data_IF_449277362423
#
_entry.id   IF_449277362423
#
_cell.length_a   1.000
_cell.length_b   1.000
_cell.length_c   1.000
_cell.angle_alpha   90.00
_cell.angle_beta   90.00
_cell.angle_gamma   90.00
#
_symmetry.space_group_name_H-M   'P 1'
#
loop_
_entity.id
_entity.type
_entity.pdbx_description
1 polymer ?
#
# COMPACT_ATOMS: atom_id res chain seq x y z
N UNK A 1 17.85 -8.84 9.62
CA UNK A 1 17.06 -8.19 10.80
C UNK A 1 15.88 -8.24 10.46
N UNK A 2 14.74 -8.86 10.36
CA UNK A 2 13.54 -9.10 10.23
C UNK A 2 12.77 -7.95 10.14
N UNK A 3 12.51 -6.76 9.66
CA UNK A 3 11.69 -5.82 9.05
C UNK A 3 10.15 -5.76 9.02
N UNK A 4 9.85 -6.93 9.14
CA UNK A 4 8.34 -7.47 9.41
C UNK A 4 7.61 -7.20 10.24
N UNK A 5 8.86 -7.30 11.43
CA UNK A 5 8.57 -7.65 13.20
C UNK A 5 8.23 -5.74 13.36
N UNK A 6 8.76 -4.97 12.90
CA UNK A 6 8.58 -3.45 13.60
C UNK A 6 7.16 -2.98 13.22
N UNK A 7 6.63 -3.21 12.14
CA UNK A 7 5.43 -2.98 11.97
C UNK A 7 4.27 -3.44 12.44
N UNK A 8 3.81 -2.23 13.42
CA UNK A 8 2.57 -1.92 14.75
C UNK A 8 1.37 -2.53 13.96
N UNK A 9 0.18 -2.75 14.70
CA UNK A 9 -0.83 -3.50 14.24
C UNK A 9 -2.14 -2.97 13.45
N UNK A 10 -1.60 -1.29 13.61
CA UNK A 10 -2.18 -0.74 12.63
C UNK A 10 -1.86 -0.32 11.25
N UNK A 11 -0.16 -1.13 11.34
CA UNK A 11 0.29 -0.70 10.55
C UNK A 11 -0.16 -2.04 9.52
N UNK A 12 0.15 -2.77 9.99
CA UNK A 12 -0.50 -4.29 9.27
C UNK A 12 -1.98 -4.50 8.80
N UNK A 13 -2.78 -3.60 9.38
CA UNK A 13 -3.93 -3.53 9.20
C UNK A 13 -4.15 -2.65 8.02
N UNK A 14 -3.87 -1.48 8.46
CA UNK A 14 -3.48 -0.77 6.53
C UNK A 14 -3.27 -1.33 5.52
N UNK A 15 -1.94 -2.08 5.32
CA UNK A 15 -1.52 -2.81 5.08
C UNK A 15 -2.65 -4.03 3.98
N UNK A 16 -2.91 -4.60 4.80
CA UNK A 16 -3.93 -5.41 4.71
C UNK A 16 -5.18 -5.10 4.13
N UNK A 17 -5.56 -3.36 4.19
CA UNK A 17 -6.36 -3.05 3.45
C UNK A 17 -5.89 -2.31 2.06
N UNK A 18 -5.05 -1.96 2.20
CA UNK A 18 -4.19 -1.49 0.94
C UNK A 18 -4.53 -3.32 -0.17
N UNK A 19 -3.74 -4.44 0.21
CA UNK A 19 -3.51 -4.97 -0.34
C UNK A 19 -5.01 -5.65 -1.00
N UNK A 20 -5.84 -5.47 -0.54
CA UNK A 20 -7.65 -6.29 -0.69
C UNK A 20 -8.02 -5.09 -1.35
N UNK A 21 -8.14 -3.44 -1.29
CA UNK A 21 -8.04 -2.36 -2.48
C UNK A 21 -7.10 -2.60 -3.77
N UNK A 22 -6.49 -2.93 -3.82
CA UNK A 22 -4.47 -3.41 -4.64
C UNK A 22 -5.35 -4.42 -5.58
N UNK A 23 -5.77 -5.28 -5.29
CA UNK A 23 -6.10 -6.77 -5.60
C UNK A 23 -7.23 -6.26 -6.79
N UNK A 24 -8.45 -5.22 -6.37
CA UNK A 24 -9.35 -5.11 -7.19
C UNK A 24 -9.28 -3.74 -8.20
N UNK A 25 -8.53 -3.65 -7.62
CA UNK A 25 -8.64 -1.55 -8.40
C UNK A 25 -7.26 -1.21 -8.53
N UNK A 26 -6.26 -1.37 -8.90
CA UNK A 26 -4.50 -1.00 -9.14
C UNK A 26 -4.77 -0.04 -10.66
N UNK A 27 -4.66 0.88 -10.30
CA UNK A 27 -4.06 2.14 -8.90
C UNK A 27 -4.68 2.54 -8.29
N UNK A 28 -5.13 2.30 -6.85
CA UNK A 28 -5.98 3.08 -6.26
C UNK A 28 -5.66 4.55 -5.63
N UNK A 29 -6.84 5.12 -5.08
CA UNK A 29 -6.35 6.72 -5.22
C UNK A 29 -6.26 6.70 -3.53
N UNK A 30 -5.36 7.40 -3.16
CA UNK A 30 -4.49 8.41 -1.99
C UNK A 30 -5.62 8.56 -1.00
N UNK A 31 -7.21 8.73 -1.34
CA UNK A 31 -8.42 8.85 -0.43
C UNK A 31 -8.68 7.62 0.73
N UNK A 32 -8.00 6.59 0.28
CA UNK A 32 -8.37 5.54 1.12
C UNK A 32 -7.50 5.07 2.33
N UNK A 33 -6.16 5.92 1.98
CA UNK A 33 -5.52 5.40 2.91
C UNK A 33 -5.14 6.63 3.57
N UNK A 34 -4.35 7.00 5.12
CA UNK A 34 -4.04 7.93 5.61
C UNK A 34 -2.60 8.23 5.12
N UNK A 35 -2.42 9.36 4.85
CA UNK A 35 -1.26 10.47 4.16
C UNK A 35 0.24 9.88 4.56
N UNK A 36 0.03 10.04 5.95
CA UNK A 36 1.38 9.58 6.69
C UNK A 36 1.69 8.08 6.67
N UNK A 37 0.80 6.76 6.04
CA UNK A 37 0.93 5.63 6.35
C UNK A 37 1.42 5.70 4.49
N UNK A 38 0.79 6.31 3.37
CA UNK A 38 0.65 5.92 1.86
C UNK A 38 2.46 6.47 2.00
N UNK A 39 2.76 8.05 2.83
CA UNK A 39 4.31 8.53 2.52
C UNK A 39 5.41 7.50 2.89
N UNK A 40 4.94 6.71 3.90
CA UNK A 40 5.81 5.52 4.68
C UNK A 40 6.09 4.51 3.91
N UNK A 41 5.10 4.10 3.15
CA UNK A 41 5.42 2.63 2.57
C UNK A 41 5.89 3.38 1.17
N UNK A 42 6.19 4.46 0.51
CA UNK A 42 6.60 5.03 -0.26
C UNK A 42 7.78 5.62 0.34
N UNK A 43 8.24 5.70 1.03
CA UNK A 43 9.76 6.12 1.46
C UNK A 43 10.55 4.77 1.88
N UNK A 44 9.72 4.00 2.11
CA UNK A 44 10.17 2.18 2.36
C UNK A 44 10.15 1.68 1.23
N UNK A 45 9.45 2.24 -0.04
CA UNK A 45 9.97 1.39 -1.92
C UNK A 45 8.71 -0.30 -1.51
N UNK A 46 7.67 -0.21 -0.57
CA UNK A 46 6.84 -1.36 -0.81
C UNK A 46 5.31 -0.46 -1.78
N UNK A 47 5.56 0.78 -1.86
CA UNK A 47 4.37 1.64 -3.15
C UNK A 47 5.08 2.64 -3.79
N UNK A 48 4.65 2.67 -5.14
CA UNK A 48 5.23 3.62 -5.98
C UNK A 48 4.12 4.53 -6.46
N UNK A 49 4.23 6.09 -6.70
CA UNK A 49 3.02 6.93 -7.68
C UNK A 49 2.67 6.67 -8.88
N UNK A 50 1.69 6.55 -9.52
CA UNK A 50 1.39 6.25 -10.80
C UNK A 50 0.02 7.12 -11.21
N UNK A 51 -0.12 7.28 -12.60
CA UNK A 51 -1.21 7.95 -12.93
C UNK A 51 -2.83 7.29 -12.43
N UNK A 52 -3.45 7.84 -11.92
CA UNK A 52 -4.63 7.24 -11.57
C UNK A 52 -5.71 6.45 -12.68
N UNK A 53 -6.41 5.14 -12.12
CA UNK A 53 -7.37 4.81 -13.25
C UNK A 53 -9.02 5.39 -13.05
N UNK A 54 -8.95 6.45 -12.00
CA UNK A 54 -9.99 7.04 -11.53
C UNK A 54 -9.61 8.63 -11.63
N UNK A 55 -9.15 8.88 -13.11
CA UNK A 55 -8.64 10.96 -12.80
C UNK A 55 -9.43 11.94 -12.42
N UNK A 56 -10.77 11.63 -12.64
CA UNK A 56 -12.26 12.61 -12.28
C UNK A 56 -11.97 12.19 -10.29
N UNK A 57 -11.22 11.31 -9.72
CA UNK A 57 -11.95 10.97 -8.29
C UNK A 57 -9.87 12.10 -7.56
N UNK A 58 -9.15 11.59 -8.38
CA UNK A 58 -7.79 12.18 -8.04
C UNK A 58 -6.98 11.66 -9.27
N UNK A 59 -6.02 13.04 -9.31
CA UNK A 59 -5.17 12.83 -10.69
C UNK A 59 -4.05 12.01 -10.38
N UNK A 60 -3.70 11.31 -9.54
CA UNK A 60 -2.24 10.70 -8.81
C UNK A 60 -3.31 9.21 -8.14
N UNK A 61 -2.72 8.13 -8.76
CA UNK A 61 -2.59 7.01 -8.10
C UNK A 61 -1.48 6.13 -7.46
N UNK A 62 -1.81 5.38 -7.07
CA UNK A 62 -0.78 4.58 -5.81
C UNK A 62 -0.78 3.05 -6.24
N UNK A 63 0.37 2.02 -5.97
CA UNK A 63 -0.07 0.78 -7.02
C UNK A 63 1.30 0.29 -5.79
N UNK A 64 1.03 -1.08 -5.30
CA UNK A 64 2.65 -1.78 -4.62
C UNK A 64 3.67 -2.01 -5.56
N UNK A 65 4.51 -2.18 -5.11
CA UNK A 65 5.90 -2.52 -5.86
C UNK A 65 5.84 -4.09 -5.53
N UNK A 66 6.87 -4.82 -6.07
CA UNK A 66 6.87 -6.36 -5.97
C UNK A 66 7.42 -6.31 -4.82
N UNK A 67 8.12 -6.03 -4.22
CA UNK A 67 8.30 -6.12 -2.93
C UNK A 67 7.47 -5.28 -1.88
N UNK A 68 6.48 -4.49 -2.16
CA UNK A 68 5.31 -4.35 -1.49
C UNK A 68 4.56 -5.50 -1.18
N UNK A 69 4.03 -6.02 -2.53
CA UNK A 69 3.71 -7.66 -2.76
C UNK A 69 3.69 -8.50 -1.81
N UNK A 70 5.09 -8.91 -2.24
CA UNK A 70 5.66 -9.38 -1.34
C UNK A 70 6.05 -9.84 0.35
N UNK A 71 5.72 -8.65 0.78
CA UNK A 71 5.64 -7.65 2.28
C UNK A 71 4.24 -8.18 2.79
N UNK A 72 3.05 -7.91 1.51
CA UNK A 72 1.95 -8.25 2.04
C UNK A 72 1.54 -9.57 2.24
N UNK A 73 2.25 -10.73 0.79
CA UNK A 73 2.04 -12.11 1.48
C UNK A 73 2.57 -12.73 2.75
N UNK A 74 3.70 -12.18 2.95
CA UNK A 74 4.32 -12.81 4.49
C UNK A 74 3.65 -12.50 5.42
N UNK A 75 2.64 -11.36 5.47
CA UNK A 75 1.99 -10.72 6.71
C UNK A 75 0.86 -11.42 6.76
N UNK A 76 0.21 -11.88 5.59
CA UNK A 76 -1.29 -12.57 5.48
C UNK A 76 -1.49 -14.08 6.06
N UNK A 77 0.18 -14.41 5.19
CA UNK A 77 0.45 -16.31 6.32
C UNK A 77 0.76 -16.60 7.40
N UNK A 78 0.75 -15.11 8.15
CA UNK A 78 0.96 -14.89 10.06
C UNK A 78 0.14 -14.45 10.63
#
# INVERSE_FOLDING_TARGET
MDTTNALSPVEKRCLRTLAFALDQYEPFVALSVPERTLRRLMDEGLAAEGPSLRPAVAPKGYKLTDRGWDTVRQVWTR
#
